data_IF_242147951058
#
_entry.id   IF_242147951058
#
_cell.length_a   1.000
_cell.length_b   1.000
_cell.length_c   1.000
_cell.angle_alpha   90.00
_cell.angle_beta   90.00
_cell.angle_gamma   90.00
#
_symmetry.space_group_name_H-M   'P 1'
#
loop_
_entity.id
_entity.type
_entity.pdbx_description
1 polymer ?
#
# COMPACT_ATOMS: atom_id res chain seq x y z
N UNK A 1 6.42 13.65 12.77
CA UNK A 1 5.48 14.43 11.43
C UNK A 1 5.74 12.76 10.59
N UNK A 2 4.62 12.52 10.26
CA UNK A 2 4.88 11.61 8.68
C UNK A 2 5.08 12.40 7.66
N UNK A 3 6.05 11.90 6.94
CA UNK A 3 6.24 12.58 5.22
C UNK A 3 6.08 11.72 4.46
N UNK A 4 5.73 11.91 3.32
CA UNK A 4 5.70 11.25 1.75
C UNK A 4 7.45 11.69 1.27
N UNK A 5 7.99 10.10 1.08
CA UNK A 5 8.98 9.61 0.53
C UNK A 5 9.14 9.78 -1.16
N UNK A 6 9.78 10.72 -1.76
CA UNK A 6 9.61 11.16 -3.18
C UNK A 6 11.07 10.29 -4.05
N UNK A 7 10.34 10.28 -5.20
CA UNK A 7 11.80 9.91 -5.87
C UNK A 7 12.68 8.70 -5.38
N UNK A 8 11.57 7.24 -5.31
CA UNK A 8 12.25 5.90 -4.82
C UNK A 8 12.87 5.47 -5.78
N UNK A 9 12.75 5.27 -6.65
CA UNK A 9 13.14 4.73 -7.91
C UNK A 9 13.67 5.49 -8.67
N UNK A 10 14.89 5.28 -9.35
CA UNK A 10 15.06 6.50 -10.97
C UNK A 10 14.43 5.68 -12.12
N UNK A 11 14.45 6.58 -13.40
CA UNK A 11 13.44 5.65 -14.57
C UNK A 11 13.53 4.51 -14.73
N UNK A 12 14.92 4.50 -14.96
CA UNK A 12 15.58 3.08 -15.16
C UNK A 12 15.29 2.10 -14.36
N UNK A 13 14.69 2.25 -13.11
CA UNK A 13 14.50 1.18 -12.04
C UNK A 13 13.32 0.64 -12.29
N UNK A 14 12.58 2.51 -12.58
CA UNK A 14 11.18 1.90 -12.66
C UNK A 14 10.59 0.90 -14.08
N UNK A 15 11.36 0.97 -14.91
CA UNK A 15 11.73 0.20 -16.31
C UNK A 15 11.54 -1.16 -15.46
N UNK A 16 12.45 -1.29 -15.31
CA UNK A 16 13.14 -2.65 -14.22
C UNK A 16 11.81 -2.89 -13.55
N UNK A 17 10.88 -2.34 -12.57
CA UNK A 17 9.83 -2.99 -12.04
C UNK A 17 8.61 -3.46 -13.19
N UNK A 18 8.39 -2.43 -14.45
CA UNK A 18 7.43 -2.64 -15.09
C UNK A 18 7.95 -4.18 -16.32
N UNK A 19 9.14 -4.50 -16.44
CA UNK A 19 9.94 -5.34 -17.03
C UNK A 19 9.69 -6.71 -15.96
N UNK A 20 9.73 -6.87 -14.54
CA UNK A 20 9.64 -7.95 -13.27
C UNK A 20 7.81 -8.20 -13.42
N UNK A 21 7.02 -7.14 -13.50
CA UNK A 21 5.74 -7.60 -13.24
C UNK A 21 5.07 -7.86 -14.88
N UNK A 22 5.39 -7.76 -15.80
CA UNK A 22 5.09 -8.82 -16.89
C UNK A 22 6.14 -9.93 -16.67
N UNK A 23 6.93 -10.30 -16.35
CA UNK A 23 7.35 -11.62 -15.93
C UNK A 23 6.72 -12.66 -15.05
N UNK A 24 5.81 -11.97 -14.48
CA UNK A 24 5.05 -12.85 -13.52
C UNK A 24 3.81 -13.51 -14.33
N UNK A 25 3.70 -14.83 -13.80
CA UNK A 25 2.31 -15.26 -14.69
C UNK A 25 1.36 -15.16 -14.00
N UNK A 26 0.87 -14.66 -14.94
CA UNK A 26 -0.85 -13.75 -15.16
C UNK A 26 -1.89 -14.76 -14.25
N UNK A 27 -2.04 -15.39 -14.06
CA UNK A 27 -2.50 -16.93 -13.34
C UNK A 27 -2.25 -16.43 -11.38
N UNK A 28 -1.12 -15.92 -10.94
CA UNK A 28 -1.03 -15.54 -10.02
C UNK A 28 -1.87 -14.64 -9.74
N UNK A 29 -1.95 -13.68 -10.77
CA UNK A 29 -3.20 -12.80 -10.44
C UNK A 29 -4.46 -12.75 -9.87
N UNK A 30 -4.82 -12.06 -8.99
CA UNK A 30 -6.89 -12.47 -8.60
C UNK A 30 -6.98 -11.66 -8.37
N UNK A 31 -8.51 -11.37 -8.24
CA UNK A 31 -9.24 -10.07 -8.33
C UNK A 31 -9.66 -9.86 -6.78
N UNK A 32 -9.62 -9.06 -5.96
CA UNK A 32 -9.38 -8.93 -4.65
C UNK A 32 -10.24 -7.45 -3.93
N UNK A 33 -11.42 -7.30 -3.90
CA UNK A 33 -11.66 -6.15 -3.27
C UNK A 33 -11.52 -4.95 -3.85
N UNK A 34 -12.11 -5.17 -5.45
CA UNK A 34 -12.09 -4.43 -6.52
C UNK A 34 -10.97 -3.46 -6.96
N UNK A 35 -9.95 -5.13 -6.85
CA UNK A 35 -8.51 -4.38 -7.16
C UNK A 35 -8.21 -5.91 -7.81
N UNK A 36 -6.90 -5.61 -8.80
CA UNK A 36 -6.20 -7.24 -8.53
C UNK A 36 -5.50 -7.07 -7.64
N UNK A 37 -4.94 -8.11 -6.99
CA UNK A 37 -3.56 -8.54 -6.46
C UNK A 37 -2.50 -9.48 -7.41
N UNK A 38 -1.16 -9.49 -6.81
CA UNK A 38 -0.30 -10.13 -7.96
C UNK A 38 1.30 -10.17 -6.33
N UNK A 39 1.24 -11.36 -6.18
CA UNK A 39 2.01 -11.30 -4.94
C UNK A 39 3.34 -11.52 -5.66
N UNK A 40 4.49 -10.69 -5.24
CA UNK A 40 5.51 -10.47 -5.58
C UNK A 40 6.44 -11.96 -4.73
N UNK A 41 7.21 -12.77 -6.21
CA UNK A 41 7.79 -13.76 -6.16
C UNK A 41 9.64 -13.71 -5.84
N UNK A 42 10.18 -14.75 -5.64
CA UNK A 42 11.93 -14.00 -4.93
C UNK A 42 12.87 -13.47 -5.96
N UNK A 43 12.27 -13.51 -7.34
CA UNK A 43 12.89 -13.32 -8.18
C UNK A 43 12.86 -11.57 -8.50
N UNK A 44 11.98 -10.70 -7.47
CA UNK A 44 12.33 -9.04 -7.60
C UNK A 44 13.55 -8.61 -7.32
N UNK A 45 14.22 -7.74 -8.76
CA UNK A 45 15.05 -7.50 -8.62
C UNK A 45 16.06 -7.04 -6.91
N UNK A 46 16.98 -7.83 -6.65
CA UNK A 46 17.44 -7.38 -5.27
C UNK A 46 17.81 -6.31 -5.13
N UNK A 47 18.43 -5.37 -6.05
CA UNK A 47 18.98 -4.17 -5.71
C UNK A 47 17.83 -3.14 -5.35
N UNK A 48 16.66 -3.31 -5.79
CA UNK A 48 15.67 -2.52 -5.74
C UNK A 48 14.87 -2.98 -4.59
N UNK A 49 14.66 -4.21 -4.15
CA UNK A 49 14.24 -4.32 -3.03
C UNK A 49 15.58 -3.77 -1.53
N UNK A 50 16.43 -3.72 -1.53
CA UNK A 50 17.67 -3.45 -1.05
C UNK A 50 17.11 -1.85 -0.47
N UNK A 51 16.97 -0.73 -1.54
CA UNK A 51 16.74 0.34 -1.42
C UNK A 51 15.54 0.49 -0.46
N UNK A 52 14.07 -0.75 -0.81
CA UNK A 52 12.70 -0.07 -0.04
C UNK A 52 13.28 -0.73 1.41
N UNK A 53 14.55 -1.92 1.63
CA UNK A 53 14.77 -1.86 2.84
C UNK A 53 15.29 -0.97 3.45
N UNK A 54 16.49 -0.54 3.12
CA UNK A 54 17.63 0.34 3.60
C UNK A 54 16.42 1.49 3.91
N UNK A 55 15.33 1.65 3.34
CA UNK A 55 14.03 2.94 3.65
C UNK A 55 13.92 2.59 5.13
N UNK A 56 13.34 1.71 5.00
CA UNK A 56 12.36 0.67 6.23
C UNK A 56 13.32 0.66 7.39
N UNK A 57 15.17 0.37 6.92
CA UNK A 57 15.68 0.57 8.36
C UNK A 57 16.55 1.32 8.86
N UNK A 58 16.22 2.52 8.03
CA UNK A 58 16.51 3.76 8.67
C UNK A 58 15.50 4.93 9.55
N UNK A 59 14.28 4.17 9.65
CA UNK A 59 13.17 4.13 10.71
C UNK A 59 13.53 3.65 11.68
N UNK A 60 13.52 1.74 11.53
CA UNK A 60 13.93 1.12 12.82
C UNK A 60 14.51 -0.17 12.11
N UNK A 61 16.17 0.19 12.82
CA UNK A 61 17.03 -1.45 12.11
C UNK A 61 16.62 -2.69 12.49
N UNK A 62 15.13 -3.05 12.62
CA UNK A 62 15.00 -4.58 12.84
C UNK A 62 14.10 -5.07 12.52
N UNK A 63 13.45 -3.97 11.08
CA UNK A 63 12.20 -4.25 10.21
C UNK A 63 13.06 -5.48 9.41
N UNK A 64 12.19 -6.50 9.84
CA UNK A 64 12.69 -7.80 8.30
C UNK A 64 11.62 -7.28 6.96
N UNK A 65 12.87 -7.49 6.17
CA UNK A 65 11.40 -7.25 4.65
C UNK A 65 10.28 -9.54 5.13
N UNK A 66 9.30 -9.16 4.68
CA UNK A 66 8.56 -10.32 4.68
C UNK A 66 7.67 -10.57 3.39
N UNK A 67 7.40 -9.54 2.49
CA UNK A 67 6.36 -9.63 1.13
C UNK A 67 5.96 -8.44 0.95
N UNK A 68 5.89 -8.60 -0.19
CA UNK A 68 5.31 -7.97 -1.13
C UNK A 68 4.13 -8.07 -2.44
N UNK A 69 3.50 -7.53 -2.33
CA UNK A 69 2.71 -7.34 -4.09
C UNK A 69 2.12 -6.52 -4.56
N UNK A 70 1.75 -6.31 -5.60
CA UNK A 70 0.96 -4.93 -6.25
C UNK A 70 -0.35 -5.21 -6.48
N UNK A 71 -0.82 -4.20 -6.36
CA UNK A 71 -2.89 -3.87 -6.94
C UNK A 71 -2.72 -2.71 -7.88
N UNK A 72 -3.53 -3.40 -8.52
CA UNK A 72 -4.21 -2.36 -9.83
C UNK A 72 -5.80 -1.81 -9.48
N UNK A 73 -5.99 -0.88 -9.93
CA UNK A 73 -7.09 -0.67 -9.47
C UNK A 73 -7.66 0.23 -10.82
N UNK A 74 -8.93 -0.27 -11.51
CA UNK A 74 -9.49 0.65 -12.68
C UNK A 74 -11.01 0.16 -12.86
N UNK A 75 -11.29 0.82 -13.75
CA UNK A 75 -13.23 0.69 -13.72
C UNK A 75 -13.49 -1.16 -13.85
N UNK A 76 -12.60 -1.85 -14.90
CA UNK A 76 -12.77 -3.03 -14.67
C UNK A 76 -12.85 -3.60 -13.50
N UNK A 77 -12.18 -3.54 -12.34
CA UNK A 77 -11.99 -4.07 -10.96
C UNK A 77 -13.83 -3.86 -9.68
N UNK A 78 -14.26 -2.72 -10.42
CA UNK A 78 -15.42 -1.81 -9.45
C UNK A 78 -14.50 -0.44 -8.58
N UNK A 79 -15.56 -0.41 -7.96
CA UNK A 79 -15.29 0.35 -6.77
C UNK A 79 -14.85 0.35 -5.76
N UNK A 80 -13.24 0.06 -6.02
CA UNK A 80 -12.70 -0.05 -4.49
C UNK A 80 -12.61 0.79 -3.45
N UNK A 81 -12.63 0.24 -2.16
CA UNK A 81 -12.48 1.45 -1.00
C UNK A 81 -11.81 0.35 0.21
N UNK A 82 -11.03 0.88 0.89
CA UNK A 82 -10.59 0.43 1.86
C UNK A 82 -11.01 0.91 3.15
N UNK A 83 -11.74 0.54 3.91
CA UNK A 83 -12.45 0.52 5.65
C UNK A 83 -11.36 1.32 6.48
N UNK A 84 -11.77 2.08 7.20
CA UNK A 84 -10.62 2.53 8.46
C UNK A 84 -10.58 1.31 9.51
N UNK A 85 -9.18 0.62 9.47
CA UNK A 85 -8.68 -0.38 9.63
C UNK A 85 -7.00 -0.04 10.36
N UNK A 86 -6.85 -1.49 11.39
CA UNK A 86 -5.66 -1.77 11.47
C UNK A 86 -5.48 -2.63 10.99
N UNK A 87 -4.19 -3.50 10.29
CA UNK A 87 -3.73 -4.53 9.30
C UNK A 87 -3.66 -5.88 10.76
N UNK A 88 -4.62 -6.63 10.66
CA UNK A 88 -4.84 -8.03 11.02
C UNK A 88 -3.33 -9.39 10.56
N UNK A 89 -2.17 -8.92 9.99
CA UNK A 89 -1.08 -9.74 9.44
C UNK A 89 -0.30 -9.42 10.67
N UNK A 90 0.77 -10.60 9.67
CA UNK A 90 2.06 -10.52 10.63
C UNK A 90 2.80 -9.18 10.43
N UNK A 91 2.46 -8.44 9.30
CA UNK A 91 3.23 -7.21 9.14
C UNK A 91 2.98 -6.26 10.42
N UNK A 92 4.10 -5.68 10.89
CA UNK A 92 3.74 -4.79 11.99
C UNK A 92 4.19 -3.40 11.21
N UNK A 93 4.54 -2.81 9.89
CA UNK A 93 4.92 -1.84 9.01
C UNK A 93 4.93 -2.47 7.56
N UNK A 94 4.59 -1.02 6.79
CA UNK A 94 4.45 -0.94 5.66
C UNK A 94 5.13 -0.08 4.85
N UNK A 95 5.23 -0.10 3.47
CA UNK A 95 5.97 1.25 2.54
C UNK A 95 5.01 0.80 1.54
N UNK A 96 3.66 1.82 1.80
CA UNK A 96 2.88 1.60 0.51
C UNK A 96 3.55 2.87 -0.78
N UNK A 97 4.25 2.14 -2.01
CA UNK A 97 4.22 2.74 -3.16
C UNK A 97 3.54 3.05 -4.12
N UNK A 98 3.54 4.24 -4.65
CA UNK A 98 3.03 4.42 -5.94
C UNK A 98 3.57 5.04 -7.07
N UNK A 99 3.28 3.26 -7.89
CA UNK A 99 4.22 3.00 -9.02
C UNK A 99 3.38 4.09 -10.36
N UNK A 100 2.63 4.07 -10.18
CA UNK A 100 1.58 4.57 -11.19
C UNK A 100 0.23 5.32 -10.87
N UNK A 101 -0.33 6.41 -11.38
CA UNK A 101 -1.49 7.15 -11.32
C UNK A 101 -1.58 8.03 -11.99
N UNK A 102 -2.60 7.81 -12.77
CA UNK A 102 -3.43 9.50 -13.96
C UNK A 102 -4.65 9.84 -12.71
N UNK A 103 -4.73 9.96 -11.77
CA UNK A 103 -5.88 10.88 -10.72
C UNK A 103 -4.95 10.26 -9.33
N UNK A 104 -5.62 11.64 -8.50
CA UNK A 104 -5.57 11.64 -7.25
C UNK A 104 -6.41 11.02 -6.47
N UNK A 105 -6.10 9.87 -5.66
CA UNK A 105 -6.75 9.17 -4.66
C UNK A 105 -6.00 8.76 -3.56
N UNK A 106 -5.86 9.84 -2.43
CA UNK A 106 -5.72 9.66 -1.22
C UNK A 106 -5.64 8.75 -0.36
N UNK A 107 -4.87 8.55 0.29
CA UNK A 107 -5.46 7.71 1.52
C UNK A 107 -5.34 8.36 2.64
N UNK A 108 -5.88 8.06 3.79
CA UNK A 108 -5.94 8.42 5.24
C UNK A 108 -5.62 7.76 6.41
N UNK A 109 -4.32 8.54 7.03
CA UNK A 109 -3.86 7.66 8.17
C UNK A 109 -4.08 8.04 9.56
N UNK A 110 -4.81 7.79 10.40
CA UNK A 110 -4.72 8.82 11.92
C UNK A 110 -5.85 9.88 11.60
N UNK A 111 -6.92 9.73 10.59
CA UNK A 111 -7.09 10.91 10.11
C UNK A 111 -6.76 12.29 9.44
N UNK A 112 -5.17 12.04 8.81
CA UNK A 112 -4.80 13.34 7.81
C UNK A 112 -4.55 12.41 6.80
N UNK A 113 -4.62 13.23 5.66
CA UNK A 113 -4.99 13.21 4.26
C UNK A 113 -3.45 13.06 3.58
N UNK A 114 -3.58 12.41 2.98
CA UNK A 114 -2.01 12.15 1.85
C UNK A 114 -2.55 11.92 0.33
N UNK A 115 -2.01 12.46 -0.48
CA UNK A 115 -2.03 12.35 -1.96
C UNK A 115 -0.41 12.22 -1.98
N UNK A 116 -0.31 10.73 -2.68
CA UNK A 116 0.65 10.19 -3.12
C UNK A 116 1.28 10.51 -4.35
N UNK A 117 1.74 10.87 -5.20
CA UNK A 117 2.32 11.31 -6.21
C UNK A 117 3.10 9.67 -7.02
N UNK A 118 3.34 9.97 -8.50
CA UNK A 118 3.97 8.38 -9.06
C UNK A 118 5.17 8.55 -8.57
N UNK A 119 6.02 7.52 -8.62
CA UNK A 119 7.43 7.48 -7.41
C UNK A 119 7.57 7.91 -6.29
N UNK A 120 6.14 8.25 -5.45
CA UNK A 120 6.40 8.41 -4.36
C UNK A 120 5.98 6.79 -3.33
N UNK A 121 6.38 7.09 -1.66
CA UNK A 121 5.77 6.32 -1.04
C UNK A 121 5.62 6.87 0.62
N UNK A 122 4.74 6.11 1.39
CA UNK A 122 3.81 6.29 2.40
C UNK A 122 4.07 5.21 3.49
N UNK A 123 5.33 5.54 4.62
CA UNK A 123 5.21 4.87 5.66
C UNK A 123 4.52 4.46 6.96
N UNK A 124 4.00 3.41 7.14
CA UNK A 124 2.17 3.17 7.90
C UNK A 124 2.94 1.86 9.40
N UNK A 125 3.01 2.41 10.11
CA UNK A 125 2.45 0.99 11.24
C UNK A 125 1.71 0.30 11.23
N UNK A 126 1.22 -0.74 10.69
CA UNK A 126 -0.50 -1.16 10.11
C UNK A 126 -0.92 -1.44 11.43
N UNK A 127 -0.40 -1.93 12.48
CA UNK A 127 -0.90 -2.67 13.79
C UNK A 127 -1.63 -1.31 14.72
N UNK A 128 -1.24 -0.03 14.59
CA UNK A 128 -0.79 1.14 15.81
C UNK A 128 -1.80 2.00 15.10
N UNK A 129 -1.59 2.20 13.57
CA UNK A 129 -2.64 3.81 12.76
C UNK A 129 -3.20 3.13 12.05
N UNK A 130 -4.35 3.70 12.61
CA UNK A 130 -5.88 3.30 11.52
C UNK A 130 -5.81 4.04 10.40
N UNK A 131 -5.76 3.46 9.30
CA UNK A 131 -5.42 4.03 8.14
C UNK A 131 -6.97 3.25 6.93
N UNK A 132 -6.80 4.25 6.13
CA UNK A 132 -7.98 3.58 4.74
C UNK A 132 -7.75 4.77 3.46
N UNK A 133 -8.52 4.18 2.50
CA UNK A 133 -8.99 4.48 1.26
C UNK A 133 -10.28 5.15 1.30
N UNK A 134 -11.11 6.08 0.70
CA UNK A 134 -11.90 6.43 0.73
C UNK A 134 -12.90 6.07 -0.98
N UNK A 135 -13.95 4.90 -0.95
CA UNK A 135 -14.54 4.44 -1.92
C UNK A 135 -14.18 5.71 -3.14
N UNK A 136 -13.80 4.96 -4.47
CA UNK A 136 -13.60 5.29 -5.89
C UNK A 136 -14.16 4.97 -6.98
N UNK A 137 -15.04 5.48 -7.75
CA UNK A 137 -15.43 5.85 -8.93
C UNK A 137 -14.34 5.43 -10.14
N UNK A 138 -14.01 4.46 -10.54
CA UNK A 138 -12.96 4.60 -11.72
C UNK A 138 -14.22 4.97 -12.87
N UNK A 139 -13.63 5.57 -13.71
CA UNK A 139 -13.84 5.86 -14.99
C UNK A 139 -12.95 5.25 -16.03
N UNK A 140 -13.77 5.45 -17.30
CA UNK A 140 -12.81 5.11 -18.48
C UNK A 140 -11.50 5.41 -18.43
N UNK A 141 -10.36 4.87 -18.42
CA UNK A 141 -9.06 5.74 -18.85
C UNK A 141 -8.25 6.00 -17.58
N UNK A 142 -9.22 5.77 -16.38
CA UNK A 142 -8.37 5.91 -15.00
C UNK A 142 -7.86 4.89 -14.45
N UNK A 143 -6.89 4.74 -13.86
CA UNK A 143 -5.37 3.71 -13.02
C UNK A 143 -5.26 3.95 -12.13
N UNK A 144 -4.77 3.42 -10.84
CA UNK A 144 -3.98 3.40 -10.21
C UNK A 144 -2.82 2.08 -10.05
N UNK A 145 -1.86 2.25 -9.83
CA UNK A 145 -1.02 1.19 -9.75
C UNK A 145 0.01 0.89 -7.76
N UNK A 146 -0.46 0.47 -7.00
CA UNK A 146 0.41 0.18 -5.32
C UNK A 146 1.00 -0.90 -5.66
N UNK A 147 2.08 -0.61 -5.28
CA UNK A 147 2.97 -1.86 -4.91
C UNK A 147 3.39 -1.57 -2.68
N UNK A 148 3.07 -2.18 -2.30
CA UNK A 148 2.99 -2.96 -0.75
C UNK A 148 4.36 -3.80 -0.31
N UNK A 149 5.10 -3.39 0.45
CA UNK A 149 5.93 -3.55 0.81
C UNK A 149 5.28 -3.71 2.43
N UNK A 150 5.65 -5.06 3.40
CA UNK A 150 5.67 -5.44 4.36
C UNK A 150 6.52 -6.23 5.34
N UNK A 151 6.75 -5.18 6.41
CA UNK A 151 7.91 -5.90 7.38
C UNK A 151 7.28 -6.22 8.63
N UNK A 152 8.45 -6.90 9.24
CA UNK A 152 7.79 -7.34 10.94
C UNK A 152 9.09 -6.80 11.65
N UNK A 153 8.52 -6.01 12.63
CA UNK A 153 9.51 -6.04 13.68
C UNK A 153 9.20 -7.24 14.99
N UNK A 154 10.06 -8.32 15.10
CA UNK A 154 9.87 -9.86 15.62
C UNK A 154 10.32 -9.11 16.77
N UNK A 155 10.68 -8.35 17.50
CA UNK A 155 11.62 -8.23 18.88
C UNK A 155 10.26 -7.12 19.93
N UNK A 156 9.64 -6.43 19.01
CA UNK A 156 8.51 -5.11 19.19
C UNK A 156 7.31 -5.52 18.46
N UNK A 157 6.61 -6.60 18.44
CA UNK A 157 5.55 -7.14 17.86
C UNK A 157 4.36 -6.41 18.79
N UNK A 158 3.53 -5.58 18.34
CA UNK A 158 2.49 -4.78 18.69
C UNK A 158 1.56 -5.98 18.76
N UNK A 159 0.19 -6.13 19.78
CA UNK A 159 -0.57 -7.12 19.72
C UNK A 159 -1.49 -7.22 18.48
N UNK A 160 -1.73 -8.27 17.93
CA UNK A 160 -2.91 -8.11 16.62
C UNK A 160 -4.01 -7.38 16.81
N UNK A 161 -4.70 -6.66 16.16
CA UNK A 161 -6.09 -5.79 16.65
C UNK A 161 -7.08 -6.94 16.52
N UNK A 162 -8.09 -6.55 17.26
CA UNK A 162 -9.44 -7.29 17.51
C UNK A 162 -10.46 -6.83 16.29
N UNK A 163 -11.23 -7.49 15.79
CA UNK A 163 -12.51 -7.32 15.36
C UNK A 163 -13.25 -6.21 15.74
N UNK A 164 -12.75 -5.98 16.93
CA UNK A 164 -14.32 -4.74 17.69
C UNK A 164 -13.39 -4.11 17.85
N UNK A 165 -11.98 -3.68 18.04
CA UNK A 165 -11.18 -2.70 17.36
C UNK A 165 -11.16 -1.98 16.20
N UNK A 166 -10.88 -2.60 15.22
CA UNK A 166 -11.84 -2.15 13.73
C UNK A 166 -13.01 -1.70 13.78
N UNK A 167 -13.58 -2.35 14.42
CA UNK A 167 -15.52 -2.39 14.25
C UNK A 167 -15.31 -0.79 14.75
N UNK A 168 -14.98 -0.50 15.86
CA UNK A 168 -14.82 1.25 16.59
C UNK A 168 -14.18 2.41 15.66
N UNK A 169 -13.02 1.84 14.73
CA UNK A 169 -12.50 3.11 14.05
C UNK A 169 -13.46 3.21 12.62
N UNK A 170 -14.35 2.30 12.32
CA UNK A 170 -15.87 2.96 11.10
C UNK A 170 -16.17 3.80 12.00
N UNK A 171 -16.54 3.62 13.14
CA UNK A 171 -17.59 4.48 14.02
C UNK A 171 -16.65 5.99 14.03
N UNK A 172 -15.53 6.10 14.42
CA UNK A 172 -14.97 6.88 14.54
C UNK A 172 -14.48 7.55 12.91
N UNK A 173 -14.20 7.08 12.44
CA UNK A 173 -14.07 8.00 10.90
C UNK A 173 -15.15 7.79 9.74
N UNK A 174 -16.45 7.42 10.24
CA UNK A 174 -17.16 7.19 8.87
C UNK A 174 -17.31 8.51 8.31
N UNK A 175 -17.71 9.47 9.11
CA UNK A 175 -17.54 11.04 7.88
C UNK A 175 -16.43 11.38 7.13
N UNK A 176 -15.60 11.03 7.51
CA UNK A 176 -14.01 10.94 6.12
C UNK A 176 -13.93 10.07 5.37
N UNK A 177 -14.38 8.61 5.98
CA UNK A 177 -14.31 7.37 4.85
C UNK A 177 -15.51 7.45 3.74
N UNK A 178 -16.76 8.37 4.06
CA UNK A 178 -17.66 8.32 2.96
C UNK A 178 -17.61 9.53 1.74
N UNK A 179 -16.07 10.56 2.08
CA UNK A 179 -16.14 11.45 1.35
C UNK A 179 -15.39 10.50 0.09
N UNK A 180 -15.83 10.90 -1.07
CA UNK A 180 -16.03 10.01 -2.47
C UNK A 180 -14.79 11.41 -2.72
N UNK A 181 -13.66 11.03 -3.39
CA UNK A 181 -12.80 11.88 -4.30
C UNK A 181 -13.21 12.07 -5.67
N UNK A 182 -13.68 13.09 -6.60
CA UNK A 182 -13.98 12.95 -7.40
C UNK A 182 -12.67 13.20 -8.31
#
# INVERSE_FOLDING_TARGET
MRSIKSDIFTDTEIAEIYEYLKSIDDKKRFDFEGRTRLDFDNNFPSHLLNKIVSIANSKNSKLEYMSAYVSEYNLKYGNPSLNPHFDTTQATYTIDYQLNSNIDWSIFIEGSKFNLKNNEAIEINVREEAHWRPQRHFIEGESTTMIFFHFIDRENMPAMPTIKENADLMLKWDHLYSIWEN
#
